data_IF_685302492333
#
_entry.id   IF_685302492333
#
_cell.length_a   1.000
_cell.length_b   1.000
_cell.length_c   1.000
_cell.angle_alpha   90.00
_cell.angle_beta   90.00
_cell.angle_gamma   90.00
#
_symmetry.space_group_name_H-M   'P 1'
#
loop_
_entity.id
_entity.type
_entity.pdbx_description
1 polymer ?
2 non-polymer ?
3 non-polymer ?
4 water ?
#
# COMPACT_ATOMS: atom_id res chain seq x y z
N UNK A 2 -14.43 10.77 -26.15
CA UNK A 2 -14.36 10.83 -24.70
C UNK A 2 -13.63 12.09 -24.21
N UNK A 3 -13.93 12.50 -22.99
CA UNK A 3 -13.31 13.67 -22.37
C UNK A 3 -12.03 13.26 -21.62
N UNK A 4 -10.95 14.07 -21.73
CA UNK A 4 -9.73 13.73 -20.99
C UNK A 4 -9.96 13.72 -19.49
N UNK A 5 -9.29 12.81 -18.78
CA UNK A 5 -9.33 12.83 -17.34
C UNK A 5 -8.48 13.99 -16.87
N UNK A 6 -8.71 14.41 -15.64
CA UNK A 6 -8.01 15.53 -15.02
C UNK A 6 -7.09 15.02 -13.91
N UNK A 7 -5.82 15.41 -13.96
CA UNK A 7 -4.84 15.04 -12.94
C UNK A 7 -4.29 16.31 -12.31
N UNK A 8 -4.16 16.31 -10.99
CA UNK A 8 -3.63 17.45 -10.24
C UNK A 8 -2.23 17.17 -9.72
N UNK A 9 -1.30 18.07 -10.01
CA UNK A 9 0.02 18.02 -9.41
C UNK A 9 1.15 18.19 -10.42
N UNK A 10 2.38 18.39 -9.92
CA UNK A 10 3.55 18.60 -10.79
C UNK A 10 4.23 17.30 -11.20
N UNK A 11 4.75 17.23 -12.43
CA UNK A 11 5.43 15.99 -12.79
C UNK A 11 6.70 15.68 -11.98
N UNK A 12 7.29 16.64 -11.30
CA UNK A 12 8.46 16.31 -10.43
C UNK A 12 8.05 15.43 -9.26
N UNK A 13 6.77 15.37 -8.94
CA UNK A 13 6.31 14.52 -7.85
C UNK A 13 6.34 13.05 -8.24
N UNK A 14 6.86 12.21 -7.36
CA UNK A 14 6.93 10.78 -7.64
C UNK A 14 5.55 10.17 -7.80
N UNK A 15 4.63 10.53 -6.91
CA UNK A 15 3.29 9.98 -6.97
C UNK A 15 2.53 10.47 -8.22
N UNK A 16 2.70 11.72 -8.60
CA UNK A 16 2.14 12.19 -9.87
C UNK A 16 2.75 11.39 -11.05
N UNK A 17 4.06 11.19 -11.02
CA UNK A 17 4.76 10.48 -12.08
C UNK A 17 4.23 9.06 -12.26
N UNK A 18 3.92 8.41 -11.16
CA UNK A 18 3.32 7.08 -11.18
C UNK A 18 2.03 7.10 -11.97
N UNK A 19 1.19 8.10 -11.72
CA UNK A 19 -0.08 8.18 -12.43
C UNK A 19 0.13 8.52 -13.91
N UNK A 20 1.03 9.45 -14.21
CA UNK A 20 1.27 9.85 -15.58
C UNK A 20 1.77 8.69 -16.41
N UNK A 21 2.69 7.91 -15.86
CA UNK A 21 3.23 6.79 -16.59
C UNK A 21 2.11 5.79 -16.89
N UNK A 22 1.21 5.59 -15.93
CA UNK A 22 0.08 4.69 -16.12
C UNK A 22 -0.87 5.18 -17.21
N UNK A 23 -1.22 6.46 -17.17
CA UNK A 23 -2.08 7.03 -18.19
C UNK A 23 -1.49 6.82 -19.57
N UNK A 24 -0.18 7.01 -19.69
CA UNK A 24 0.47 6.91 -20.99
C UNK A 24 0.53 5.45 -21.47
N UNK A 25 0.87 4.52 -20.58
CA UNK A 25 0.78 3.12 -20.89
C UNK A 25 -0.61 2.72 -21.33
N UNK A 26 -1.63 3.30 -20.69
CA UNK A 26 -3.00 2.95 -21.00
C UNK A 26 -3.60 3.76 -22.13
N UNK A 27 -2.80 4.65 -22.73
CA UNK A 27 -3.24 5.46 -23.87
C UNK A 27 -4.44 6.32 -23.49
N UNK A 28 -4.47 6.80 -22.25
CA UNK A 28 -5.57 7.62 -21.79
C UNK A 28 -5.21 9.09 -21.88
N UNK A 29 -5.96 9.85 -22.69
CA UNK A 29 -5.64 11.27 -22.73
C UNK A 29 -5.97 11.93 -21.41
N UNK A 30 -5.21 12.96 -21.04
CA UNK A 30 -5.39 13.60 -19.76
C UNK A 30 -5.05 15.07 -19.86
N UNK A 31 -5.56 15.83 -18.89
CA UNK A 31 -5.23 17.23 -18.70
C UNK A 31 -4.59 17.36 -17.33
N UNK A 32 -3.42 17.96 -17.28
CA UNK A 32 -2.65 18.06 -16.04
C UNK A 32 -2.71 19.46 -15.48
N UNK A 33 -3.25 19.55 -14.26
CA UNK A 33 -3.41 20.82 -13.56
C UNK A 33 -2.27 21.04 -12.58
N UNK A 34 -1.50 22.12 -12.77
CA UNK A 34 -0.32 22.32 -11.93
C UNK A 34 -0.65 22.65 -10.47
N UNK A 35 0.15 22.08 -9.57
CA UNK A 35 0.13 22.41 -8.14
C UNK A 35 1.59 22.63 -7.67
N UNK A 36 1.94 23.83 -7.23
CA UNK A 36 3.33 24.13 -6.84
C UNK A 36 3.55 23.78 -5.36
N UNK A 37 4.28 22.70 -5.11
CA UNK A 37 4.50 22.20 -3.75
C UNK A 37 5.42 23.10 -2.95
N UNK A 38 6.34 23.77 -3.62
CA UNK A 38 7.22 24.71 -2.91
C UNK A 38 6.42 25.92 -2.39
N UNK A 39 5.27 26.20 -3.00
CA UNK A 39 4.43 27.32 -2.58
C UNK A 39 3.19 26.90 -1.78
N UNK A 40 3.11 25.62 -1.43
CA UNK A 40 2.03 25.14 -0.58
C UNK A 40 0.66 25.16 -1.24
N UNK A 41 0.62 25.14 -2.57
CA UNK A 41 -0.65 25.15 -3.29
C UNK A 41 -1.48 23.89 -2.99
N UNK A 42 -0.80 22.80 -2.58
CA UNK A 42 -1.48 21.58 -2.19
C UNK A 42 -2.26 21.71 -0.87
N UNK A 43 -2.11 22.84 -0.18
CA UNK A 43 -2.84 23.08 1.07
C UNK A 43 -3.92 24.15 0.90
N UNK A 44 -4.08 24.65 -0.32
CA UNK A 44 -5.12 25.65 -0.54
C UNK A 44 -6.50 25.00 -0.25
N UNK A 45 -7.40 25.73 0.42
CA UNK A 45 -8.62 25.07 0.86
C UNK A 45 -9.46 24.51 -0.28
N UNK A 46 -9.39 25.12 -1.45
CA UNK A 46 -10.14 24.59 -2.57
C UNK A 46 -9.58 23.20 -2.96
N UNK A 47 -8.25 23.05 -2.94
CA UNK A 47 -7.63 21.78 -3.28
C UNK A 47 -7.84 20.73 -2.17
N UNK A 48 -7.85 21.15 -0.91
CA UNK A 48 -8.06 20.17 0.16
C UNK A 48 -9.44 19.54 0.11
N UNK A 49 -10.37 20.16 -0.61
CA UNK A 49 -11.69 19.56 -0.84
C UNK A 49 -11.61 18.30 -1.68
N UNK A 50 -10.59 18.20 -2.54
CA UNK A 50 -10.47 17.02 -3.39
C UNK A 50 -9.35 16.08 -2.94
N UNK A 51 -8.38 16.58 -2.17
CA UNK A 51 -7.36 15.69 -1.58
C UNK A 51 -7.17 16.11 -0.12
N UNK A 52 -7.81 15.36 0.80
CA UNK A 52 -7.96 15.90 2.17
C UNK A 52 -6.67 15.86 2.99
N UNK A 53 -5.66 15.15 2.48
CA UNK A 53 -4.37 15.09 3.15
C UNK A 53 -3.40 16.13 2.63
N UNK A 54 -3.89 16.96 1.70
CA UNK A 54 -3.06 18.01 1.13
C UNK A 54 -1.84 17.46 0.43
N UNK A 55 -2.06 16.41 -0.33
CA UNK A 55 -0.99 15.80 -1.13
C UNK A 55 -1.43 15.68 -2.55
N UNK A 56 -0.45 15.41 -3.43
CA UNK A 56 -0.72 15.18 -4.84
C UNK A 56 -0.32 13.75 -5.17
N UNK A 57 -0.97 13.13 -6.15
CA UNK A 57 -1.97 13.67 -7.06
C UNK A 57 -3.40 13.50 -6.60
N UNK A 58 -4.30 14.19 -7.31
CA UNK A 58 -5.71 13.87 -7.31
C UNK A 58 -6.14 13.62 -8.75
N UNK A 59 -7.23 12.90 -8.90
CA UNK A 59 -7.76 12.47 -10.19
C UNK A 59 -9.24 12.81 -10.26
N UNK A 60 -9.68 13.33 -11.41
CA UNK A 60 -11.11 13.49 -11.71
C UNK A 60 -11.45 13.00 -13.12
N UNK A 61 -12.55 12.29 -13.25
CA UNK A 61 -13.21 12.14 -14.55
C UNK A 61 -14.71 12.40 -14.36
N UNK A 62 -15.52 12.12 -15.40
CA UNK A 62 -16.94 12.44 -15.34
C UNK A 62 -17.62 11.70 -14.19
N UNK A 63 -17.02 10.60 -13.75
CA UNK A 63 -17.68 9.65 -12.84
C UNK A 63 -17.24 9.72 -11.39
N UNK A 64 -15.98 10.09 -11.16
CA UNK A 64 -15.39 9.95 -9.83
C UNK A 64 -14.19 10.88 -9.63
N UNK A 65 -14.00 11.28 -8.38
CA UNK A 65 -12.79 11.96 -7.91
C UNK A 65 -12.05 10.98 -6.99
N UNK A 66 -10.75 10.79 -7.23
CA UNK A 66 -9.94 9.83 -6.49
C UNK A 66 -8.63 10.44 -6.04
N UNK A 67 -8.12 10.00 -4.90
CA UNK A 67 -6.75 10.27 -4.51
C UNK A 67 -6.02 8.95 -4.18
N UNK A 68 -4.75 9.09 -3.82
CA UNK A 68 -3.75 8.01 -3.65
C UNK A 68 -3.38 7.42 -5.01
N UNK A 69 -2.13 7.65 -5.37
CA UNK A 69 -1.64 7.28 -6.69
C UNK A 69 -1.93 5.83 -7.10
N UNK A 70 -1.73 4.87 -6.21
CA UNK A 70 -1.92 3.49 -6.61
C UNK A 70 -3.39 3.15 -6.79
N UNK A 71 -4.28 3.80 -6.03
CA UNK A 71 -5.73 3.64 -6.21
C UNK A 71 -6.17 4.25 -7.53
N UNK A 72 -5.65 5.43 -7.82
CA UNK A 72 -5.93 6.07 -9.10
C UNK A 72 -5.50 5.15 -10.26
N UNK A 73 -4.33 4.53 -10.13
CA UNK A 73 -3.81 3.71 -11.21
C UNK A 73 -4.62 2.44 -11.37
N UNK A 74 -5.07 1.84 -10.27
CA UNK A 74 -5.90 0.66 -10.40
C UNK A 74 -7.22 1.00 -11.09
N UNK A 75 -7.79 2.15 -10.77
CA UNK A 75 -9.03 2.57 -11.42
C UNK A 75 -8.81 2.75 -12.92
N UNK A 76 -7.73 3.41 -13.27
CA UNK A 76 -7.40 3.63 -14.68
C UNK A 76 -7.29 2.30 -15.40
N UNK A 77 -6.57 1.36 -14.80
CA UNK A 77 -6.38 0.05 -15.42
C UNK A 77 -7.72 -0.71 -15.53
N UNK A 78 -8.60 -0.52 -14.57
CA UNK A 78 -9.91 -1.17 -14.59
C UNK A 78 -10.82 -0.56 -15.66
N UNK A 79 -10.97 0.76 -15.59
CA UNK A 79 -11.83 1.48 -16.53
C UNK A 79 -11.41 1.31 -17.97
N UNK A 80 -10.10 1.30 -18.20
CA UNK A 80 -9.54 1.28 -19.53
C UNK A 80 -8.84 -0.04 -19.79
N UNK A 81 -9.38 -1.12 -19.24
CA UNK A 81 -8.77 -2.45 -19.38
C UNK A 81 -8.43 -2.78 -20.83
N UNK A 82 -9.33 -2.44 -21.74
CA UNK A 82 -9.21 -2.88 -23.14
C UNK A 82 -8.42 -1.90 -23.99
N UNK A 83 -7.79 -0.94 -23.34
CA UNK A 83 -7.13 0.16 -24.02
C UNK A 83 -5.62 0.10 -23.76
N UNK A 84 -4.83 0.58 -24.71
CA UNK A 84 -3.40 0.72 -24.52
C UNK A 84 -2.77 -0.61 -24.15
N UNK A 85 -1.86 -0.58 -23.19
CA UNK A 85 -1.26 -1.81 -22.67
C UNK A 85 -2.31 -2.60 -21.86
N UNK A 86 -2.89 -3.63 -22.47
CA UNK A 86 -3.95 -4.39 -21.82
C UNK A 86 -3.47 -5.21 -20.62
N UNK A 87 -2.19 -5.59 -20.61
CA UNK A 87 -1.69 -6.51 -19.60
C UNK A 87 -1.09 -5.79 -18.40
N UNK A 88 -1.16 -4.47 -18.35
CA UNK A 88 -0.39 -3.70 -17.36
C UNK A 88 -0.68 -4.17 -15.92
N UNK A 89 -1.94 -4.46 -15.63
CA UNK A 89 -2.32 -4.96 -14.30
C UNK A 89 -3.01 -6.31 -14.47
N UNK A 90 -2.49 -7.10 -15.40
CA UNK A 90 -3.02 -8.42 -15.69
C UNK A 90 -4.27 -8.39 -16.55
N UNK A 91 -4.80 -9.57 -16.83
CA UNK A 91 -6.00 -9.71 -17.65
C UNK A 91 -7.05 -10.60 -17.04
N UNK A 92 -6.77 -11.10 -15.84
CA UNK A 92 -7.77 -11.88 -15.10
C UNK A 92 -7.42 -11.87 -13.62
N UNK A 93 -8.23 -12.55 -12.83
CA UNK A 93 -8.10 -12.51 -11.37
C UNK A 93 -6.71 -12.94 -10.91
N UNK A 94 -6.21 -14.04 -11.46
CA UNK A 94 -4.94 -14.59 -11.00
C UNK A 94 -3.75 -13.74 -11.42
N UNK A 95 -3.75 -13.29 -12.67
CA UNK A 95 -2.61 -12.51 -13.13
C UNK A 95 -2.58 -11.15 -12.45
N UNK A 96 -3.76 -10.58 -12.19
CA UNK A 96 -3.87 -9.33 -11.46
C UNK A 96 -3.30 -9.47 -10.05
N UNK A 97 -3.70 -10.52 -9.35
CA UNK A 97 -3.24 -10.73 -7.98
C UNK A 97 -1.74 -10.95 -7.92
N UNK A 98 -1.25 -11.73 -8.87
CA UNK A 98 0.17 -11.99 -8.94
C UNK A 98 1.00 -10.71 -9.07
N UNK A 99 0.53 -9.78 -9.88
CA UNK A 99 1.15 -8.47 -9.99
C UNK A 99 0.95 -7.65 -8.72
N UNK A 100 -0.26 -7.73 -8.16
CA UNK A 100 -0.62 -6.87 -7.03
C UNK A 100 0.25 -7.12 -5.79
N UNK A 101 0.68 -8.35 -5.56
CA UNK A 101 1.53 -8.58 -4.38
C UNK A 101 2.84 -7.80 -4.49
N UNK A 102 3.34 -7.59 -5.71
CA UNK A 102 4.59 -6.83 -5.93
C UNK A 102 4.28 -5.34 -5.91
N UNK A 103 3.06 -4.95 -6.25
CA UNK A 103 2.64 -3.55 -6.05
C UNK A 103 2.59 -3.23 -4.54
N UNK A 104 2.07 -4.18 -3.74
CA UNK A 104 2.06 -3.98 -2.29
C UNK A 104 3.49 -3.95 -1.75
N UNK A 105 4.38 -4.74 -2.34
CA UNK A 105 5.78 -4.70 -1.95
C UNK A 105 6.38 -3.32 -2.23
N UNK A 106 6.02 -2.69 -3.33
CA UNK A 106 6.39 -1.29 -3.51
C UNK A 106 5.83 -0.43 -2.37
N UNK A 107 4.53 -0.52 -2.13
CA UNK A 107 3.89 0.34 -1.16
C UNK A 107 4.36 0.20 0.27
N UNK A 108 4.70 -1.03 0.67
CA UNK A 108 5.03 -1.35 2.06
C UNK A 108 6.49 -1.59 2.35
N UNK A 109 7.27 -1.96 1.34
CA UNK A 109 8.63 -2.46 1.59
C UNK A 109 9.72 -1.62 0.88
N UNK A 110 9.61 -1.46 -0.42
CA UNK A 110 10.54 -0.65 -1.21
C UNK A 110 10.28 0.85 -1.05
N UNK A 111 9.01 1.22 -1.09
CA UNK A 111 8.59 2.61 -1.11
C UNK A 111 9.02 3.44 0.09
N UNK A 112 8.82 2.91 1.30
CA UNK A 112 9.20 3.75 2.45
C UNK A 112 10.70 4.16 2.49
N UNK A 113 11.65 3.22 2.42
CA UNK A 113 13.04 3.70 2.49
C UNK A 113 13.48 4.45 1.25
N UNK A 114 13.05 4.02 0.08
CA UNK A 114 13.45 4.72 -1.13
C UNK A 114 12.83 6.12 -1.16
N UNK A 115 11.57 6.24 -0.79
CA UNK A 115 10.93 7.54 -0.73
C UNK A 115 11.54 8.48 0.31
N UNK A 116 11.92 7.94 1.46
CA UNK A 116 12.55 8.79 2.47
C UNK A 116 13.92 9.27 2.01
N UNK A 117 14.68 8.40 1.34
CA UNK A 117 15.95 8.82 0.76
C UNK A 117 15.73 9.91 -0.29
N UNK A 118 14.79 9.71 -1.19
CA UNK A 118 14.51 10.73 -2.21
C UNK A 118 14.15 12.05 -1.56
N UNK A 119 13.30 12.00 -0.53
CA UNK A 119 12.89 13.23 0.12
C UNK A 119 14.07 13.92 0.81
N UNK A 120 14.84 13.17 1.59
CA UNK A 120 15.89 13.81 2.37
C UNK A 120 17.00 14.36 1.50
N UNK A 121 17.28 13.68 0.38
CA UNK A 121 18.37 14.08 -0.50
C UNK A 121 18.02 15.10 -1.55
N UNK A 122 16.75 15.19 -1.94
CA UNK A 122 16.34 16.03 -3.06
C UNK A 122 15.24 17.03 -2.80
N UNK A 123 14.46 16.83 -1.73
CA UNK A 123 13.29 17.67 -1.47
C UNK A 123 13.13 18.08 -0.03
N UNK A 124 14.22 18.21 0.70
CA UNK A 124 14.16 18.61 2.09
C UNK A 124 14.62 20.06 2.26
N UNK A 125 14.08 20.76 3.26
CA UNK A 125 14.52 22.11 3.54
C UNK A 125 15.65 22.19 4.56
N UNK A 126 15.95 21.08 5.21
CA UNK A 126 16.97 21.03 6.24
C UNK A 126 18.09 20.09 5.81
N UNK A 127 19.25 20.17 6.47
CA UNK A 127 20.35 19.29 6.04
C UNK A 127 20.01 17.83 6.22
N UNK A 128 20.72 16.98 5.52
CA UNK A 128 20.47 15.56 5.68
C UNK A 128 21.12 15.10 6.97
N UNK A 129 20.53 14.06 7.53
CA UNK A 129 21.06 13.35 8.67
C UNK A 129 21.69 12.08 8.10
N UNK A 130 23.02 12.02 8.07
CA UNK A 130 23.71 10.93 7.37
C UNK A 130 23.54 9.59 8.06
N UNK A 131 23.27 9.59 9.35
CA UNK A 131 22.97 8.36 10.07
C UNK A 131 21.62 7.81 9.58
N UNK A 132 20.68 8.69 9.32
CA UNK A 132 19.35 8.28 8.84
C UNK A 132 19.42 7.88 7.35
N UNK A 133 20.24 8.59 6.58
CA UNK A 133 20.51 8.18 5.21
C UNK A 133 21.04 6.74 5.21
N UNK A 134 22.03 6.46 6.06
CA UNK A 134 22.62 5.12 6.10
C UNK A 134 21.56 4.08 6.48
N UNK A 135 20.71 4.41 7.45
CA UNK A 135 19.66 3.49 7.89
C UNK A 135 18.75 3.11 6.72
N UNK A 136 18.36 4.08 5.92
CA UNK A 136 17.46 3.81 4.79
C UNK A 136 18.15 3.17 3.59
N UNK A 137 19.39 3.57 3.32
CA UNK A 137 20.21 2.87 2.34
C UNK A 137 20.31 1.39 2.70
N UNK A 138 20.59 1.09 3.96
CA UNK A 138 20.76 -0.31 4.34
C UNK A 138 19.46 -1.08 4.22
N UNK A 139 18.34 -0.46 4.61
CA UNK A 139 17.02 -1.07 4.41
C UNK A 139 16.76 -1.35 2.94
N UNK A 140 17.07 -0.39 2.08
CA UNK A 140 16.75 -0.56 0.68
C UNK A 140 17.65 -1.62 0.07
N UNK A 141 18.90 -1.66 0.51
CA UNK A 141 19.84 -2.67 0.04
C UNK A 141 19.31 -4.07 0.32
N UNK A 142 18.76 -4.26 1.51
CA UNK A 142 18.16 -5.55 1.87
C UNK A 142 16.98 -5.91 0.96
N UNK A 143 16.12 -4.94 0.66
CA UNK A 143 15.05 -5.18 -0.28
C UNK A 143 15.59 -5.58 -1.65
N UNK A 144 16.59 -4.83 -2.13
CA UNK A 144 17.12 -5.07 -3.47
C UNK A 144 17.91 -6.39 -3.56
N UNK A 145 18.43 -6.89 -2.44
CA UNK A 145 19.04 -8.23 -2.44
C UNK A 145 17.97 -9.29 -2.72
N UNK A 146 16.76 -9.08 -2.22
CA UNK A 146 15.66 -9.98 -2.48
C UNK A 146 15.20 -9.86 -3.94
N UNK A 147 15.14 -8.63 -4.44
CA UNK A 147 14.81 -8.41 -5.84
C UNK A 147 15.85 -9.05 -6.74
N UNK A 148 17.12 -8.96 -6.35
CA UNK A 148 18.19 -9.54 -7.16
C UNK A 148 17.95 -11.04 -7.38
N UNK A 149 17.51 -11.73 -6.34
CA UNK A 149 17.20 -13.15 -6.45
C UNK A 149 15.99 -13.37 -7.35
N UNK A 150 14.92 -12.65 -7.08
CA UNK A 150 13.69 -12.75 -7.85
C UNK A 150 13.92 -12.51 -9.33
N UNK A 151 14.70 -11.48 -9.62
CA UNK A 151 14.93 -11.05 -11.01
C UNK A 151 15.96 -11.95 -11.73
N UNK A 152 16.54 -12.90 -11.00
CA UNK A 152 17.28 -13.98 -11.63
C UNK A 152 16.37 -15.11 -12.10
N UNK A 153 15.12 -15.09 -11.63
CA UNK A 153 14.14 -16.14 -11.95
C UNK A 153 13.19 -15.66 -13.03
N UNK A 154 12.76 -14.40 -12.92
CA UNK A 154 11.84 -13.79 -13.87
C UNK A 154 12.44 -12.52 -14.42
N UNK A 155 11.96 -12.11 -15.59
CA UNK A 155 12.49 -10.94 -16.26
C UNK A 155 12.07 -9.64 -15.57
N UNK A 156 10.82 -9.62 -15.13
CA UNK A 156 10.25 -8.51 -14.40
C UNK A 156 9.83 -9.02 -13.02
N UNK A 157 9.35 -8.13 -12.15
CA UNK A 157 9.13 -8.58 -10.78
C UNK A 157 8.11 -9.69 -10.69
N UNK A 158 7.03 -9.58 -11.46
CA UNK A 158 5.93 -10.51 -11.32
C UNK A 158 5.91 -11.61 -12.38
N UNK A 159 6.89 -11.63 -13.26
CA UNK A 159 6.87 -12.58 -14.35
C UNK A 159 7.50 -12.09 -15.64
N UNK A 160 6.94 -12.48 -16.77
CA UNK A 160 7.64 -12.33 -18.05
C UNK A 160 7.23 -11.07 -18.80
N UNK A 161 6.43 -10.24 -18.14
CA UNK A 161 5.83 -9.09 -18.79
C UNK A 161 5.91 -7.87 -17.86
N UNK A 162 6.27 -6.72 -18.40
CA UNK A 162 6.21 -5.46 -17.65
C UNK A 162 4.82 -5.32 -17.03
N UNK A 163 4.77 -4.91 -15.76
CA UNK A 163 3.49 -4.73 -15.10
C UNK A 163 3.49 -3.47 -14.28
N UNK A 164 2.32 -3.16 -13.73
CA UNK A 164 2.22 -2.04 -12.82
C UNK A 164 3.18 -2.19 -11.63
N UNK A 165 3.49 -3.42 -11.25
CA UNK A 165 4.45 -3.61 -10.15
C UNK A 165 5.78 -2.98 -10.50
N UNK A 166 6.26 -3.20 -11.71
CA UNK A 166 7.53 -2.58 -12.14
C UNK A 166 7.37 -1.07 -12.26
N UNK A 167 6.27 -0.65 -12.88
CA UNK A 167 5.99 0.76 -13.11
C UNK A 167 6.05 1.53 -11.80
N UNK A 168 5.49 0.94 -10.74
CA UNK A 168 5.37 1.65 -9.50
C UNK A 168 6.73 1.94 -8.84
N UNK A 169 7.77 1.20 -9.23
CA UNK A 169 9.14 1.43 -8.74
C UNK A 169 9.89 2.53 -9.48
N UNK A 170 9.39 2.93 -10.64
CA UNK A 170 10.10 3.89 -11.46
C UNK A 170 10.32 5.25 -10.75
N UNK A 171 9.31 5.81 -10.07
CA UNK A 171 9.54 7.19 -9.60
C UNK A 171 10.66 7.34 -8.57
N UNK A 172 10.68 6.50 -7.53
CA UNK A 172 11.74 6.62 -6.54
C UNK A 172 13.05 6.08 -7.09
N UNK A 173 12.97 4.99 -7.85
CA UNK A 173 14.17 4.42 -8.44
C UNK A 173 14.89 5.42 -9.31
N UNK A 174 14.16 6.15 -10.14
CA UNK A 174 14.80 7.01 -11.12
C UNK A 174 15.48 8.17 -10.41
N UNK A 175 14.85 8.70 -9.36
CA UNK A 175 15.49 9.79 -8.64
C UNK A 175 16.77 9.30 -7.95
N UNK A 176 16.74 8.12 -7.35
CA UNK A 176 17.93 7.62 -6.70
C UNK A 176 19.04 7.35 -7.71
N UNK A 177 18.70 6.71 -8.84
CA UNK A 177 19.73 6.36 -9.82
C UNK A 177 20.34 7.60 -10.50
N UNK A 178 19.51 8.57 -10.85
CA UNK A 178 19.95 9.63 -11.74
C UNK A 178 20.18 10.97 -11.07
N UNK A 179 19.74 11.11 -9.82
CA UNK A 179 19.84 12.40 -9.14
C UNK A 179 20.51 12.32 -7.77
N UNK A 180 20.98 11.16 -7.36
CA UNK A 180 21.73 11.03 -6.10
C UNK A 180 22.96 10.19 -6.33
N UNK A 181 23.79 10.02 -5.30
CA UNK A 181 24.93 9.15 -5.42
C UNK A 181 24.61 7.75 -4.85
N UNK A 182 23.32 7.44 -4.79
CA UNK A 182 22.89 6.14 -4.28
C UNK A 182 22.56 5.14 -5.39
N UNK A 183 22.84 5.51 -6.63
CA UNK A 183 22.49 4.68 -7.77
C UNK A 183 23.14 3.33 -7.74
N UNK A 184 24.29 3.21 -7.07
CA UNK A 184 24.98 1.93 -6.91
C UNK A 184 24.06 0.84 -6.31
N UNK A 185 23.05 1.25 -5.56
CA UNK A 185 22.13 0.27 -4.97
C UNK A 185 21.47 -0.56 -6.06
N UNK A 186 21.20 0.08 -7.18
CA UNK A 186 20.59 -0.58 -8.33
C UNK A 186 21.64 -1.12 -9.30
N UNK A 187 22.65 -0.31 -9.59
CA UNK A 187 23.56 -0.64 -10.68
C UNK A 187 24.60 -1.69 -10.29
N UNK A 188 24.86 -1.89 -8.98
CA UNK A 188 25.84 -2.88 -8.51
C UNK A 188 25.26 -4.30 -8.40
N UNK A 189 23.97 -4.41 -8.61
CA UNK A 189 23.26 -5.70 -8.55
C UNK A 189 22.86 -6.06 -9.98
N UNK A 190 23.44 -7.13 -10.52
CA UNK A 190 23.34 -7.39 -11.95
C UNK A 190 21.91 -7.57 -12.46
N UNK A 191 21.11 -8.39 -11.78
CA UNK A 191 19.75 -8.59 -12.25
C UNK A 191 18.88 -7.35 -12.04
N UNK A 192 19.03 -6.70 -10.90
CA UNK A 192 18.32 -5.44 -10.64
C UNK A 192 18.71 -4.40 -11.67
N UNK A 193 19.97 -4.35 -12.02
CA UNK A 193 20.42 -3.39 -13.00
C UNK A 193 19.82 -3.65 -14.38
N UNK A 194 19.72 -4.93 -14.75
CA UNK A 194 19.09 -5.31 -16.02
C UNK A 194 17.64 -4.85 -16.06
N UNK A 195 16.92 -5.21 -15.01
CA UNK A 195 15.54 -4.84 -14.83
C UNK A 195 15.38 -3.32 -14.88
N UNK A 196 16.20 -2.61 -14.10
CA UNK A 196 16.15 -1.15 -14.07
C UNK A 196 16.33 -0.57 -15.48
N UNK A 197 17.29 -1.12 -16.21
CA UNK A 197 17.55 -0.67 -17.56
C UNK A 197 16.34 -0.89 -18.43
N UNK A 198 15.71 -2.06 -18.34
CA UNK A 198 14.56 -2.31 -19.19
C UNK A 198 13.38 -1.42 -18.86
N UNK A 199 13.09 -1.23 -17.59
CA UNK A 199 11.87 -0.51 -17.27
C UNK A 199 12.05 1.01 -17.41
N UNK A 200 13.25 1.53 -17.15
CA UNK A 200 13.45 2.97 -17.18
C UNK A 200 13.59 3.51 -18.60
N UNK A 201 13.80 2.60 -19.55
CA UNK A 201 13.87 3.00 -20.96
C UNK A 201 12.58 2.78 -21.76
N UNK A 202 11.49 2.43 -21.09
CA UNK A 202 10.19 2.43 -21.74
C UNK A 202 9.83 3.83 -22.20
N UNK A 203 9.17 3.94 -23.35
CA UNK A 203 8.80 5.23 -23.90
C UNK A 203 7.89 5.98 -22.94
N UNK A 204 7.02 5.26 -22.23
CA UNK A 204 6.10 5.94 -21.30
C UNK A 204 6.89 6.69 -20.26
N UNK A 205 7.91 6.03 -19.71
CA UNK A 205 8.70 6.65 -18.68
C UNK A 205 9.57 7.78 -19.24
N UNK A 206 10.11 7.59 -20.43
CA UNK A 206 10.85 8.67 -21.08
C UNK A 206 9.98 9.90 -21.28
N UNK A 207 8.70 9.69 -21.62
CA UNK A 207 7.74 10.77 -21.81
C UNK A 207 7.53 11.54 -20.52
N UNK A 208 7.40 10.81 -19.43
CA UNK A 208 7.20 11.45 -18.15
C UNK A 208 8.41 12.31 -17.79
N UNK A 209 9.61 11.77 -17.94
CA UNK A 209 10.81 12.54 -17.62
C UNK A 209 10.92 13.79 -18.49
N UNK A 210 10.51 13.70 -19.75
CA UNK A 210 10.58 14.89 -20.58
C UNK A 210 9.52 15.90 -20.13
N UNK A 211 8.35 15.42 -19.73
CA UNK A 211 7.31 16.33 -19.25
C UNK A 211 7.86 17.11 -18.09
N UNK A 212 8.61 16.42 -17.23
CA UNK A 212 9.15 17.00 -16.04
C UNK A 212 10.23 18.01 -16.37
N UNK A 213 11.08 17.66 -17.33
CA UNK A 213 12.19 18.51 -17.69
C UNK A 213 11.67 19.83 -18.25
N UNK A 214 10.51 19.78 -18.91
CA UNK A 214 9.92 20.95 -19.57
C UNK A 214 8.86 21.68 -18.74
N UNK A 215 8.42 21.08 -17.64
CA UNK A 215 7.41 21.69 -16.82
C UNK A 215 7.87 23.07 -16.31
N UNK B 2 -14.53 -25.59 -2.63
CA UNK B 2 -13.13 -25.92 -2.92
C UNK B 2 -12.39 -26.13 -1.60
N UNK B 3 -11.14 -26.58 -1.67
CA UNK B 3 -10.38 -26.87 -0.45
C UNK B 3 -10.14 -25.59 0.33
N UNK B 4 -10.06 -25.70 1.65
CA UNK B 4 -9.76 -24.50 2.44
C UNK B 4 -8.47 -23.89 1.97
N UNK B 5 -8.41 -22.57 1.96
CA UNK B 5 -7.15 -21.92 1.66
C UNK B 5 -6.22 -22.12 2.83
N UNK B 6 -4.93 -21.92 2.61
CA UNK B 6 -3.92 -22.03 3.64
C UNK B 6 -3.31 -20.67 3.94
N UNK B 7 -3.33 -20.32 5.23
CA UNK B 7 -2.73 -19.09 5.73
C UNK B 7 -1.60 -19.46 6.65
N UNK B 8 -0.45 -18.82 6.45
CA UNK B 8 0.71 -18.99 7.31
C UNK B 8 0.86 -17.82 8.27
N UNK B 9 1.00 -18.13 9.56
CA UNK B 9 1.39 -17.15 10.56
C UNK B 9 0.44 -17.06 11.72
N UNK B 10 0.85 -16.34 12.77
CA UNK B 10 0.07 -16.30 14.01
C UNK B 10 -1.03 -15.24 13.98
N UNK B 11 -2.21 -15.55 14.56
CA UNK B 11 -3.29 -14.54 14.58
C UNK B 11 -2.92 -13.29 15.35
N UNK B 12 -1.90 -13.33 16.21
CA UNK B 12 -1.50 -12.12 16.92
C UNK B 12 -0.90 -11.09 15.96
N UNK B 13 -0.41 -11.54 14.80
CA UNK B 13 0.17 -10.63 13.83
C UNK B 13 -0.89 -9.75 13.20
N UNK B 14 -0.61 -8.45 13.08
CA UNK B 14 -1.57 -7.54 12.49
C UNK B 14 -1.90 -7.89 11.05
N UNK B 15 -0.87 -8.20 10.27
CA UNK B 15 -1.07 -8.51 8.85
C UNK B 15 -1.83 -9.83 8.67
N UNK B 16 -1.54 -10.82 9.52
CA UNK B 16 -2.32 -12.04 9.50
C UNK B 16 -3.78 -11.76 9.86
N UNK B 17 -4.00 -10.93 10.86
CA UNK B 17 -5.34 -10.61 11.31
C UNK B 17 -6.17 -9.95 10.21
N UNK B 18 -5.53 -9.10 9.43
CA UNK B 18 -6.20 -8.46 8.30
C UNK B 18 -6.75 -9.52 7.35
N UNK B 19 -5.94 -10.53 7.05
CA UNK B 19 -6.35 -11.57 6.13
C UNK B 19 -7.48 -12.41 6.77
N UNK B 20 -7.31 -12.78 8.03
CA UNK B 20 -8.31 -13.62 8.68
C UNK B 20 -9.69 -12.94 8.69
N UNK B 21 -9.72 -11.66 9.03
CA UNK B 21 -10.97 -10.93 9.08
C UNK B 21 -11.64 -10.92 7.71
N UNK B 22 -10.84 -10.77 6.65
CA UNK B 22 -11.36 -10.77 5.29
C UNK B 22 -11.93 -12.14 4.90
N UNK B 23 -11.20 -13.20 5.22
CA UNK B 23 -11.70 -14.54 4.96
C UNK B 23 -13.05 -14.78 5.61
N UNK B 24 -13.18 -14.33 6.85
CA UNK B 24 -14.40 -14.57 7.59
C UNK B 24 -15.55 -13.74 7.02
N UNK B 25 -15.27 -12.48 6.68
CA UNK B 25 -16.26 -11.64 6.02
C UNK B 25 -16.74 -12.26 4.72
N UNK B 26 -15.81 -12.92 4.03
CA UNK B 26 -16.11 -13.47 2.71
C UNK B 26 -16.54 -14.94 2.74
N UNK B 27 -16.73 -15.49 3.95
CA UNK B 27 -17.20 -16.87 4.13
C UNK B 27 -16.26 -17.89 3.48
N UNK B 28 -14.97 -17.64 3.59
CA UNK B 28 -13.97 -18.51 2.99
C UNK B 28 -13.31 -19.40 4.05
N UNK B 29 -13.41 -20.74 3.92
CA UNK B 29 -12.79 -21.63 4.91
C UNK B 29 -11.26 -21.60 4.80
N UNK B 30 -10.56 -21.83 5.90
CA UNK B 30 -9.11 -21.76 5.89
C UNK B 30 -8.46 -22.69 6.89
N UNK B 31 -7.28 -23.19 6.51
CA UNK B 31 -6.30 -23.80 7.40
C UNK B 31 -5.37 -22.69 7.89
N UNK B 32 -4.89 -22.80 9.13
CA UNK B 32 -3.89 -21.87 9.63
C UNK B 32 -2.65 -22.64 10.05
N UNK B 33 -1.54 -22.41 9.35
CA UNK B 33 -0.28 -23.08 9.68
C UNK B 33 0.57 -22.15 10.53
N UNK B 34 0.99 -22.60 11.73
CA UNK B 34 1.77 -21.68 12.57
C UNK B 34 3.15 -21.44 12.04
N UNK B 35 3.62 -20.22 12.28
CA UNK B 35 5.01 -19.82 12.08
C UNK B 35 5.44 -19.19 13.38
N UNK B 36 6.42 -19.82 14.04
CA UNK B 36 6.82 -19.37 15.37
C UNK B 36 7.84 -18.24 15.29
N UNK B 37 7.34 -17.02 15.46
CA UNK B 37 8.19 -15.83 15.34
C UNK B 37 9.26 -15.79 16.44
N UNK B 38 8.93 -16.37 17.60
CA UNK B 38 9.86 -16.41 18.74
C UNK B 38 11.07 -17.33 18.48
N UNK B 39 10.91 -18.27 17.56
CA UNK B 39 12.01 -19.15 17.16
C UNK B 39 12.63 -18.71 15.83
N UNK B 40 12.21 -17.55 15.34
CA UNK B 40 12.74 -16.97 14.11
C UNK B 40 12.41 -17.81 12.90
N UNK B 41 11.31 -18.55 12.98
CA UNK B 41 10.94 -19.50 11.96
C UNK B 41 10.71 -18.84 10.61
N UNK B 42 10.20 -17.63 10.65
CA UNK B 42 9.92 -16.89 9.43
C UNK B 42 11.18 -16.46 8.67
N UNK B 43 12.34 -16.53 9.33
CA UNK B 43 13.60 -16.03 8.77
C UNK B 43 14.50 -17.14 8.28
N UNK B 44 14.02 -18.37 8.39
CA UNK B 44 14.79 -19.52 7.96
C UNK B 44 14.44 -19.87 6.52
N UNK B 45 15.31 -20.62 5.83
CA UNK B 45 15.15 -20.86 4.38
C UNK B 45 13.83 -21.46 3.93
N UNK B 46 13.28 -22.37 4.73
CA UNK B 46 12.03 -23.06 4.37
C UNK B 46 10.90 -22.07 4.14
N UNK B 47 10.62 -21.24 5.13
CA UNK B 47 9.55 -20.28 5.01
C UNK B 47 9.91 -19.22 3.93
N UNK B 48 11.18 -18.93 3.73
CA UNK B 48 11.55 -17.90 2.75
C UNK B 48 11.17 -18.24 1.31
N UNK B 49 11.00 -19.53 1.01
CA UNK B 49 10.54 -19.94 -0.31
C UNK B 49 9.13 -19.42 -0.59
N UNK B 50 8.36 -19.20 0.47
CA UNK B 50 6.96 -18.85 0.34
C UNK B 50 6.76 -17.36 0.48
N UNK B 51 7.52 -16.76 1.39
CA UNK B 51 7.43 -15.33 1.63
C UNK B 51 8.86 -14.82 1.67
N UNK B 52 9.28 -14.21 0.56
CA UNK B 52 10.73 -14.01 0.40
C UNK B 52 11.32 -12.94 1.30
N UNK B 53 10.45 -12.15 1.95
CA UNK B 53 10.89 -11.12 2.88
C UNK B 53 10.91 -11.65 4.30
N UNK B 54 10.53 -12.91 4.47
CA UNK B 54 10.56 -13.52 5.78
C UNK B 54 9.55 -12.90 6.72
N UNK B 55 8.38 -12.61 6.16
CA UNK B 55 7.31 -12.03 6.95
C UNK B 55 6.03 -12.82 6.80
N UNK B 56 5.12 -12.63 7.74
CA UNK B 56 3.82 -13.27 7.69
C UNK B 56 2.77 -12.20 7.40
N UNK B 57 1.67 -12.56 6.75
CA UNK B 57 1.23 -13.87 6.29
C UNK B 57 1.72 -14.25 4.91
N UNK B 58 1.58 -15.54 4.62
CA UNK B 58 1.50 -16.01 3.27
C UNK B 58 0.19 -16.73 3.07
N UNK B 59 -0.20 -16.81 1.80
CA UNK B 59 -1.45 -17.39 1.35
C UNK B 59 -1.18 -18.42 0.26
N UNK B 60 -1.88 -19.55 0.32
CA UNK B 60 -1.83 -20.53 -0.76
C UNK B 60 -3.23 -21.11 -0.96
N UNK B 61 -3.67 -21.21 -2.21
CA UNK B 61 -4.83 -22.03 -2.54
C UNK B 61 -4.47 -22.94 -3.71
N UNK B 62 -5.48 -23.51 -4.35
CA UNK B 62 -5.26 -24.48 -5.41
C UNK B 62 -4.61 -23.86 -6.65
N UNK B 63 -4.55 -22.53 -6.71
CA UNK B 63 -4.12 -21.84 -7.93
C UNK B 63 -2.91 -20.93 -7.77
N UNK B 64 -2.65 -20.46 -6.56
CA UNK B 64 -1.67 -19.41 -6.39
C UNK B 64 -1.16 -19.35 -4.98
N UNK B 65 0.07 -18.86 -4.87
CA UNK B 65 0.69 -18.51 -3.62
C UNK B 65 0.88 -17.01 -3.64
N UNK B 66 0.42 -16.33 -2.58
CA UNK B 66 0.48 -14.88 -2.52
C UNK B 66 1.09 -14.40 -1.21
N UNK B 67 1.72 -13.23 -1.25
CA UNK B 67 2.09 -12.54 -0.02
C UNK B 67 1.60 -11.08 -0.10
N UNK B 68 1.83 -10.36 1.01
CA UNK B 68 1.35 -9.01 1.30
C UNK B 68 -0.15 -9.03 1.61
N UNK B 69 -0.47 -8.70 2.86
CA UNK B 69 -1.85 -8.87 3.36
C UNK B 69 -2.88 -8.19 2.45
N UNK B 70 -2.64 -6.98 1.96
CA UNK B 70 -3.71 -6.31 1.22
C UNK B 70 -3.89 -6.89 -0.18
N UNK B 71 -2.82 -7.45 -0.75
CA UNK B 71 -2.94 -8.15 -2.02
C UNK B 71 -3.69 -9.47 -1.83
N UNK B 72 -3.35 -10.21 -0.79
CA UNK B 72 -4.10 -11.41 -0.45
C UNK B 72 -5.60 -11.08 -0.31
N UNK B 73 -5.92 -10.01 0.39
CA UNK B 73 -7.31 -9.66 0.64
C UNK B 73 -8.02 -9.23 -0.65
N UNK B 74 -7.33 -8.49 -1.53
CA UNK B 74 -7.96 -8.11 -2.80
C UNK B 74 -8.26 -9.36 -3.64
N UNK B 75 -7.35 -10.32 -3.62
CA UNK B 75 -7.54 -11.57 -4.35
C UNK B 75 -8.75 -12.29 -3.82
N UNK B 76 -8.84 -12.42 -2.49
CA UNK B 76 -9.96 -13.11 -1.86
C UNK B 76 -11.28 -12.41 -2.25
N UNK B 77 -11.29 -11.09 -2.22
CA UNK B 77 -12.50 -10.33 -2.54
C UNK B 77 -12.90 -10.47 -4.00
N UNK B 78 -11.90 -10.67 -4.86
CA UNK B 78 -12.13 -10.86 -6.29
C UNK B 78 -12.64 -12.28 -6.56
N UNK B 79 -11.88 -13.27 -6.10
CA UNK B 79 -12.22 -14.68 -6.33
C UNK B 79 -13.59 -15.02 -5.77
N UNK B 80 -13.89 -14.51 -4.58
CA UNK B 80 -15.09 -14.88 -3.87
C UNK B 80 -16.08 -13.73 -3.83
N UNK B 81 -16.11 -12.96 -4.91
CA UNK B 81 -16.95 -11.76 -4.99
C UNK B 81 -18.41 -12.05 -4.71
N UNK B 82 -18.88 -13.21 -5.16
CA UNK B 82 -20.30 -13.54 -5.04
C UNK B 82 -20.65 -14.25 -3.72
N UNK B 83 -19.69 -14.26 -2.79
CA UNK B 83 -19.79 -15.02 -1.54
C UNK B 83 -19.78 -14.09 -0.34
N UNK B 84 -20.42 -14.50 0.76
CA UNK B 84 -20.33 -13.75 2.00
C UNK B 84 -20.76 -12.31 1.88
N UNK B 85 -19.94 -11.42 2.40
CA UNK B 85 -20.19 -9.98 2.29
C UNK B 85 -19.82 -9.53 0.89
N UNK B 86 -20.83 -9.42 0.03
CA UNK B 86 -20.59 -9.14 -1.37
C UNK B 86 -20.09 -7.73 -1.62
N UNK B 87 -20.39 -6.81 -0.70
CA UNK B 87 -20.07 -5.41 -0.94
C UNK B 87 -18.75 -4.99 -0.31
N UNK B 88 -18.01 -5.93 0.28
CA UNK B 88 -16.83 -5.60 1.06
C UNK B 88 -15.83 -4.75 0.30
N UNK B 89 -15.61 -5.07 -0.98
CA UNK B 89 -14.69 -4.27 -1.79
C UNK B 89 -15.42 -3.78 -3.03
N UNK B 90 -16.67 -3.38 -2.83
CA UNK B 90 -17.48 -2.85 -3.89
C UNK B 90 -18.13 -3.95 -4.73
N UNK B 91 -18.92 -3.52 -5.71
CA UNK B 91 -19.63 -4.42 -6.61
C UNK B 91 -19.45 -4.02 -8.06
N UNK B 92 -18.69 -2.96 -8.30
CA UNK B 92 -18.39 -2.57 -9.66
C UNK B 92 -17.18 -1.66 -9.65
N UNK B 93 -16.77 -1.22 -10.82
CA UNK B 93 -15.52 -0.50 -10.96
C UNK B 93 -15.47 0.75 -10.07
N UNK B 94 -16.54 1.53 -10.07
CA UNK B 94 -16.56 2.78 -9.32
C UNK B 94 -16.60 2.59 -7.81
N UNK B 95 -17.42 1.65 -7.34
CA UNK B 95 -17.54 1.49 -5.90
C UNK B 95 -16.24 0.88 -5.35
N UNK B 96 -15.60 0.04 -6.15
CA UNK B 96 -14.34 -0.58 -5.75
C UNK B 96 -13.26 0.49 -5.61
N UNK B 97 -13.15 1.37 -6.59
CA UNK B 97 -12.11 2.40 -6.56
C UNK B 97 -12.33 3.39 -5.40
N UNK B 98 -13.58 3.72 -5.13
CA UNK B 98 -13.91 4.60 -4.04
C UNK B 98 -13.43 4.03 -2.71
N UNK B 99 -13.61 2.73 -2.53
CA UNK B 99 -13.08 2.07 -1.35
C UNK B 99 -11.56 2.04 -1.38
N UNK B 100 -11.01 1.73 -2.55
CA UNK B 100 -9.57 1.50 -2.68
C UNK B 100 -8.72 2.72 -2.28
N UNK B 101 -9.19 3.93 -2.51
CA UNK B 101 -8.39 5.10 -2.15
C UNK B 101 -8.21 5.14 -0.63
N UNK B 102 -9.21 4.69 0.13
CA UNK B 102 -9.13 4.67 1.58
C UNK B 102 -8.33 3.46 2.06
N UNK B 103 -8.29 2.38 1.28
CA UNK B 103 -7.39 1.28 1.55
C UNK B 103 -5.93 1.76 1.39
N UNK B 104 -5.67 2.53 0.33
CA UNK B 104 -4.35 3.11 0.15
C UNK B 104 -4.02 4.10 1.26
N UNK B 105 -5.03 4.80 1.77
CA UNK B 105 -4.81 5.70 2.89
C UNK B 105 -4.38 4.88 4.13
N UNK B 106 -4.96 3.72 4.34
CA UNK B 106 -4.43 2.83 5.37
C UNK B 106 -2.96 2.52 5.07
N UNK B 107 -2.68 2.07 3.87
CA UNK B 107 -1.33 1.62 3.57
C UNK B 107 -0.25 2.67 3.62
N UNK B 108 -0.57 3.90 3.22
CA UNK B 108 0.42 4.95 3.08
C UNK B 108 0.41 6.02 4.16
N UNK B 109 -0.73 6.19 4.84
CA UNK B 109 -0.96 7.36 5.70
C UNK B 109 -1.22 6.96 7.15
N UNK B 110 -2.23 6.12 7.38
CA UNK B 110 -2.57 5.65 8.71
C UNK B 110 -1.61 4.57 9.17
N UNK B 111 -1.31 3.64 8.26
CA UNK B 111 -0.53 2.45 8.59
C UNK B 111 0.88 2.70 9.11
N UNK B 112 1.62 3.63 8.49
CA UNK B 112 3.00 3.78 8.96
C UNK B 112 3.10 4.27 10.42
N UNK B 113 2.41 5.37 10.78
CA UNK B 113 2.56 5.76 12.19
C UNK B 113 1.88 4.80 13.15
N UNK B 114 0.70 4.31 12.79
CA UNK B 114 0.01 3.41 13.70
C UNK B 114 0.78 2.09 13.86
N UNK B 115 1.35 1.58 12.77
CA UNK B 115 2.11 0.35 12.83
C UNK B 115 3.41 0.50 13.60
N UNK B 116 4.07 1.65 13.45
CA UNK B 116 5.28 1.90 14.19
C UNK B 116 4.98 2.01 15.68
N UNK B 117 3.87 2.66 16.01
CA UNK B 117 3.46 2.72 17.42
C UNK B 117 3.19 1.35 17.99
N UNK B 118 2.42 0.55 17.29
CA UNK B 118 2.14 -0.81 17.74
C UNK B 118 3.44 -1.57 17.94
N UNK B 119 4.35 -1.49 16.96
CA UNK B 119 5.62 -2.17 17.09
C UNK B 119 6.41 -1.70 18.30
N UNK B 120 6.61 -0.40 18.41
CA UNK B 120 7.47 0.12 19.46
C UNK B 120 6.89 -0.08 20.88
N UNK B 121 5.57 -0.07 21.00
CA UNK B 121 4.92 -0.18 22.31
C UNK B 121 4.61 -1.60 22.73
N UNK B 122 4.55 -2.53 21.78
CA UNK B 122 4.06 -3.88 22.08
C UNK B 122 4.96 -5.00 21.62
N UNK B 123 5.81 -4.76 20.61
CA UNK B 123 6.55 -5.84 19.97
C UNK B 123 8.04 -5.56 19.71
N UNK B 124 8.62 -4.60 20.41
CA UNK B 124 10.03 -4.30 20.20
C UNK B 124 10.86 -4.75 21.37
N UNK B 125 12.16 -4.83 21.12
CA UNK B 125 13.11 -5.29 22.10
C UNK B 125 14.18 -4.24 22.34
N UNK B 126 13.91 -3.00 21.95
CA UNK B 126 14.78 -1.90 22.38
C UNK B 126 13.95 -1.05 23.31
N UNK B 127 14.61 -0.40 24.27
CA UNK B 127 13.86 0.45 25.19
C UNK B 127 13.01 1.46 24.45
N UNK B 128 11.80 1.61 24.94
CA UNK B 128 10.85 2.54 24.37
C UNK B 128 11.41 3.97 24.46
N UNK B 129 11.42 4.65 23.32
CA UNK B 129 11.89 6.02 23.18
C UNK B 129 10.67 6.94 23.18
N UNK B 130 10.43 7.63 24.28
CA UNK B 130 9.19 8.37 24.40
C UNK B 130 9.10 9.52 23.39
N UNK B 131 10.25 10.03 22.94
CA UNK B 131 10.24 11.07 21.91
C UNK B 131 9.74 10.51 20.59
N UNK B 132 10.13 9.26 20.29
CA UNK B 132 9.68 8.60 19.08
C UNK B 132 8.21 8.17 19.16
N UNK B 133 7.79 7.69 20.33
CA UNK B 133 6.37 7.44 20.55
C UNK B 133 5.58 8.71 20.29
N UNK B 134 5.98 9.83 20.90
CA UNK B 134 5.26 11.08 20.70
C UNK B 134 5.22 11.48 19.24
N UNK B 135 6.32 11.30 18.53
CA UNK B 135 6.39 11.68 17.14
C UNK B 135 5.31 10.96 16.32
N UNK B 136 5.16 9.67 16.56
CA UNK B 136 4.17 8.92 15.82
C UNK B 136 2.76 9.11 16.33
N UNK B 137 2.62 9.36 17.64
CA UNK B 137 1.32 9.73 18.20
C UNK B 137 0.81 10.99 17.51
N UNK B 138 1.68 11.98 17.35
CA UNK B 138 1.25 13.25 16.79
C UNK B 138 0.96 13.10 15.31
N UNK B 139 1.72 12.25 14.61
CA UNK B 139 1.44 11.98 13.21
C UNK B 139 0.10 11.30 13.05
N UNK B 140 -0.15 10.31 13.90
CA UNK B 140 -1.41 9.60 13.83
C UNK B 140 -2.59 10.53 14.21
N UNK B 141 -2.39 11.40 15.19
CA UNK B 141 -3.44 12.34 15.57
C UNK B 141 -3.90 13.18 14.38
N UNK B 142 -2.95 13.62 13.56
CA UNK B 142 -3.24 14.41 12.36
C UNK B 142 -4.11 13.63 11.40
N UNK B 143 -3.78 12.35 11.23
CA UNK B 143 -4.58 11.50 10.36
C UNK B 143 -5.98 11.36 10.94
N UNK B 144 -6.07 11.10 12.22
CA UNK B 144 -7.38 10.85 12.83
C UNK B 144 -8.24 12.12 12.86
N UNK B 145 -7.62 13.29 12.86
CA UNK B 145 -8.39 14.53 12.71
C UNK B 145 -9.07 14.62 11.36
N UNK B 146 -8.39 14.16 10.31
CA UNK B 146 -9.00 14.10 8.99
C UNK B 146 -10.12 13.04 8.96
N UNK B 147 -9.87 11.90 9.58
CA UNK B 147 -10.92 10.89 9.69
C UNK B 147 -12.13 11.41 10.46
N UNK B 148 -11.88 12.15 11.53
CA UNK B 148 -12.99 12.70 12.33
C UNK B 148 -13.92 13.54 11.45
N UNK B 149 -13.32 14.36 10.60
CA UNK B 149 -14.09 15.15 9.65
C UNK B 149 -14.85 14.26 8.65
N UNK B 150 -14.15 13.31 8.04
CA UNK B 150 -14.77 12.43 7.06
C UNK B 150 -15.95 11.66 7.67
N UNK B 151 -15.74 11.15 8.88
CA UNK B 151 -16.75 10.34 9.56
C UNK B 151 -17.87 11.19 10.17
N UNK B 152 -17.75 12.50 10.07
CA UNK B 152 -18.88 13.40 10.31
C UNK B 152 -19.76 13.56 9.09
N UNK B 153 -19.31 13.05 7.94
CA UNK B 153 -20.08 13.12 6.70
C UNK B 153 -20.67 11.75 6.35
N UNK B 154 -19.86 10.72 6.51
CA UNK B 154 -20.29 9.37 6.19
C UNK B 154 -20.10 8.45 7.39
N UNK B 155 -20.87 7.37 7.41
CA UNK B 155 -20.84 6.47 8.55
C UNK B 155 -19.52 5.68 8.65
N UNK B 156 -18.99 5.31 7.50
CA UNK B 156 -17.69 4.61 7.39
C UNK B 156 -16.77 5.46 6.51
N UNK B 157 -15.52 5.03 6.37
CA UNK B 157 -14.56 5.90 5.70
C UNK B 157 -14.95 6.24 4.27
N UNK B 158 -15.44 5.25 3.51
CA UNK B 158 -15.67 5.44 2.08
C UNK B 158 -17.12 5.64 1.73
N UNK B 159 -17.99 5.64 2.73
CA UNK B 159 -19.40 5.70 2.43
C UNK B 159 -20.24 5.16 3.56
N UNK B 160 -21.41 4.66 3.19
CA UNK B 160 -22.43 4.31 4.16
C UNK B 160 -22.38 2.90 4.69
N UNK B 161 -21.51 2.08 4.12
CA UNK B 161 -21.39 0.66 4.49
C UNK B 161 -19.96 0.30 4.87
N UNK B 162 -19.81 -0.64 5.79
CA UNK B 162 -18.51 -1.22 6.12
C UNK B 162 -17.83 -1.72 4.84
N UNK B 163 -16.56 -1.38 4.67
CA UNK B 163 -15.79 -1.87 3.52
C UNK B 163 -14.43 -2.34 3.95
N UNK B 164 -13.69 -2.87 2.97
CA UNK B 164 -12.33 -3.28 3.25
C UNK B 164 -11.48 -2.11 3.73
N UNK B 165 -11.78 -0.89 3.33
CA UNK B 165 -11.03 0.24 3.84
C UNK B 165 -11.14 0.29 5.37
N UNK B 166 -12.34 0.13 5.90
CA UNK B 166 -12.49 0.09 7.36
C UNK B 166 -11.80 -1.11 7.97
N UNK B 167 -12.02 -2.25 7.36
CA UNK B 167 -11.46 -3.51 7.86
C UNK B 167 -9.95 -3.40 8.03
N UNK B 168 -9.29 -2.77 7.05
CA UNK B 168 -7.83 -2.71 7.05
C UNK B 168 -7.24 -1.94 8.22
N UNK B 169 -8.06 -1.10 8.85
CA UNK B 169 -7.65 -0.35 10.03
C UNK B 169 -7.79 -1.11 11.32
N UNK B 170 -8.48 -2.24 11.30
CA UNK B 170 -8.74 -2.97 12.52
C UNK B 170 -7.48 -3.48 13.24
N UNK B 171 -6.51 -4.03 12.51
CA UNK B 171 -5.39 -4.62 13.28
C UNK B 171 -4.57 -3.63 14.11
N UNK B 172 -4.16 -2.51 13.52
CA UNK B 172 -3.40 -1.56 14.31
C UNK B 172 -4.32 -0.79 15.24
N UNK B 173 -5.54 -0.50 14.82
CA UNK B 173 -6.48 0.15 15.70
C UNK B 173 -6.72 -0.62 16.98
N UNK B 174 -6.88 -1.93 16.87
CA UNK B 174 -7.33 -2.70 18.02
C UNK B 174 -6.17 -2.79 19.02
N UNK B 175 -4.94 -2.93 18.54
CA UNK B 175 -3.81 -2.96 19.47
C UNK B 175 -3.65 -1.60 20.16
N UNK B 176 -3.81 -0.51 19.41
CA UNK B 176 -3.63 0.79 20.05
C UNK B 176 -4.74 1.04 21.09
N UNK B 177 -5.98 0.76 20.72
CA UNK B 177 -7.10 1.05 21.64
C UNK B 177 -7.12 0.14 22.85
N UNK B 178 -6.82 -1.14 22.65
CA UNK B 178 -7.03 -2.12 23.72
C UNK B 178 -5.77 -2.59 24.42
N UNK B 179 -4.61 -2.31 23.87
CA UNK B 179 -3.36 -2.81 24.45
C UNK B 179 -2.34 -1.71 24.76
N UNK B 180 -2.66 -0.44 24.49
CA UNK B 180 -1.75 0.64 24.84
C UNK B 180 -2.49 1.73 25.57
N UNK B 181 -1.74 2.72 26.04
CA UNK B 181 -2.36 3.88 26.67
C UNK B 181 -2.57 5.01 25.66
N UNK B 182 -2.54 4.66 24.36
CA UNK B 182 -2.81 5.66 23.31
C UNK B 182 -4.21 5.54 22.70
N UNK B 183 -5.09 4.78 23.34
CA UNK B 183 -6.42 4.57 22.81
C UNK B 183 -7.21 5.86 22.71
N UNK B 184 -6.88 6.83 23.55
CA UNK B 184 -7.61 8.10 23.52
C UNK B 184 -7.55 8.75 22.13
N UNK B 185 -6.52 8.43 21.34
CA UNK B 185 -6.47 8.97 19.98
C UNK B 185 -7.74 8.67 19.20
N UNK B 186 -8.29 7.49 19.44
CA UNK B 186 -9.50 7.06 18.76
C UNK B 186 -10.75 7.42 19.55
N UNK B 187 -10.71 7.15 20.85
CA UNK B 187 -11.94 7.21 21.63
C UNK B 187 -12.34 8.66 22.01
N UNK B 188 -11.38 9.58 22.01
CA UNK B 188 -11.67 10.99 22.36
C UNK B 188 -12.22 11.80 21.18
N UNK B 189 -12.11 11.23 20.00
CA UNK B 189 -12.68 11.82 18.78
C UNK B 189 -14.06 11.17 18.53
N UNK B 190 -15.13 11.96 18.63
CA UNK B 190 -16.49 11.40 18.68
C UNK B 190 -16.82 10.48 17.50
N UNK B 191 -16.56 10.93 16.28
CA UNK B 191 -16.92 10.15 15.11
C UNK B 191 -15.99 8.98 14.93
N UNK B 192 -14.70 9.17 15.21
CA UNK B 192 -13.77 8.08 15.14
C UNK B 192 -14.16 7.01 16.16
N UNK B 193 -14.56 7.44 17.37
CA UNK B 193 -14.99 6.48 18.38
C UNK B 193 -16.21 5.69 17.93
N UNK B 194 -17.13 6.39 17.28
CA UNK B 194 -18.35 5.76 16.77
C UNK B 194 -17.99 4.67 15.78
N UNK B 195 -17.17 5.07 14.80
CA UNK B 195 -16.70 4.18 13.76
C UNK B 195 -15.92 3.03 14.36
N UNK B 196 -15.00 3.34 15.28
CA UNK B 196 -14.19 2.30 15.88
C UNK B 196 -15.08 1.28 16.60
N UNK B 197 -16.10 1.75 17.30
CA UNK B 197 -16.99 0.83 18.02
C UNK B 197 -17.72 -0.07 17.03
N UNK B 198 -18.23 0.51 15.94
CA UNK B 198 -19.00 -0.27 14.98
C UNK B 198 -18.14 -1.32 14.32
N UNK B 199 -16.94 -0.95 13.88
CA UNK B 199 -16.16 -1.88 13.09
C UNK B 199 -15.52 -2.94 13.97
N UNK B 200 -15.11 -2.59 15.19
CA UNK B 200 -14.45 -3.59 16.03
C UNK B 200 -15.42 -4.58 16.65
N UNK B 201 -16.73 -4.28 16.57
CA UNK B 201 -17.74 -5.21 17.06
C UNK B 201 -18.44 -6.02 16.00
N UNK B 202 -17.93 -5.93 14.77
CA UNK B 202 -18.40 -6.86 13.75
C UNK B 202 -18.06 -8.30 14.12
N UNK B 203 -18.94 -9.20 13.71
CA UNK B 203 -18.74 -10.61 13.97
C UNK B 203 -17.39 -11.12 13.50
N UNK B 204 -16.97 -10.69 12.32
CA UNK B 204 -15.70 -11.19 11.80
C UNK B 204 -14.54 -10.84 12.73
N UNK B 205 -14.50 -9.58 13.17
CA UNK B 205 -13.40 -9.15 13.99
C UNK B 205 -13.45 -9.80 15.36
N UNK B 206 -14.64 -9.93 15.93
CA UNK B 206 -14.77 -10.63 17.20
C UNK B 206 -14.24 -12.05 17.06
N UNK B 207 -14.51 -12.70 15.92
CA UNK B 207 -14.02 -14.05 15.71
C UNK B 207 -12.49 -14.10 15.62
N UNK B 208 -11.88 -13.10 14.99
CA UNK B 208 -10.43 -13.03 14.95
C UNK B 208 -9.85 -12.88 16.37
N UNK B 209 -10.42 -12.00 17.17
CA UNK B 209 -9.91 -11.82 18.51
C UNK B 209 -10.05 -13.11 19.32
N UNK B 210 -11.14 -13.84 19.11
CA UNK B 210 -11.33 -15.08 19.84
C UNK B 210 -10.29 -16.12 19.39
N UNK B 211 -9.95 -16.13 18.10
CA UNK B 211 -8.92 -17.04 17.59
C UNK B 211 -7.57 -16.80 18.22
N UNK B 212 -7.23 -15.54 18.49
CA UNK B 212 -6.02 -15.23 19.22
C UNK B 212 -5.97 -15.85 20.61
N UNK B 213 -7.12 -15.99 21.26
CA UNK B 213 -7.21 -16.57 22.60
C UNK B 213 -6.96 -18.06 22.53
N UNK B 214 -7.50 -18.67 21.48
CA UNK B 214 -7.32 -20.09 21.22
C UNK B 214 -5.89 -20.41 20.77
N UNK B 215 -4.98 -19.46 20.96
CA UNK B 215 -3.55 -19.60 20.67
C UNK B 215 -3.30 -19.57 19.17
X LIG C 1 0.51 8.08 -0.78
X LIG C 1 0.26 9.21 -1.64
X LIG C 1 0.05 8.86 -3.10
X LIG C 1 0.66 7.89 -3.50
X LIG C 1 -0.74 9.49 -3.84
X LIG C 1 1.53 10.02 -1.50
X LIG C 1 1.24 11.45 -1.83
X LIG C 1 2.43 12.29 -1.48
X LIG C 1 3.10 12.14 -0.48
X LIG C 1 2.66 13.23 -2.38
X LIG C 1 3.68 14.22 -2.33
X LIG C 1 3.04 15.50 -1.87
X LIG C 1 1.90 15.73 -2.21
X LIG C 1 4.25 14.30 -3.76
X LIG C 1 5.57 13.11 -4.05
X LIG C 1 3.79 16.31 -1.10
X LIG C 1 3.33 17.61 -0.65
X LIG C 1 2.76 17.57 0.74
X LIG C 1 2.65 16.47 1.32
X LIG C 1 2.41 18.65 1.26
X LIG C 1 0.78 8.23 0.19
X LIG C 1 0.41 7.15 -1.13
X LIG C 1 -0.59 9.81 -1.27
X LIG C 1 2.29 9.62 -2.17
X LIG C 1 1.90 9.94 -0.47
X LIG C 1 0.37 11.79 -1.26
X LIG C 1 1.02 11.54 -2.89
X LIG C 1 2.04 13.27 -3.18
X LIG C 1 4.48 13.92 -1.64
X LIG C 1 4.61 15.31 -3.95
X LIG C 1 3.44 14.11 -4.47
X LIG C 1 5.79 13.46 -5.32
X LIG C 1 4.73 16.04 -0.86
X LIG C 1 4.17 18.31 -0.67
X LIG C 1 2.57 17.98 -1.34
X LIG D 1 7.81 13.43 -4.96
X LIG D 1 8.95 14.28 -5.05
X LIG D 1 8.63 15.63 -4.45
X LIG D 1 8.26 15.53 -3.04
X LIG D 1 7.04 14.73 -2.98
X LIG D 1 7.24 13.36 -3.65
X LIG D 1 8.09 16.89 -2.49
X LIG D 1 7.71 16.85 -1.03
X LIG D 1 7.56 18.40 -0.46
X LIG D 1 8.48 19.31 -1.17
X LIG D 1 6.19 18.83 -0.77
X LIG D 1 7.79 18.41 1.00
X LIG D 1 9.79 13.82 -4.53
X LIG D 1 9.22 14.39 -6.10
X LIG D 1 7.81 16.10 -5.00
X LIG D 1 9.50 16.28 -4.55
X LIG D 1 9.03 15.04 -2.52
X LIG D 1 6.75 14.58 -1.94
X LIG D 1 6.23 15.26 -3.49
X LIG D 1 6.26 12.86 -3.71
X LIG D 1 7.87 12.75 -3.01
X LIG D 1 9.04 17.45 -2.61
X LIG D 1 7.32 17.41 -3.05
X LIG D 1 8.49 16.33 -0.45
X LIG D 1 6.77 16.31 -0.90
X LIG E 1 3.55 -5.52 4.44
X LIG E 1 3.38 -6.86 5.00
X LIG E 1 1.96 -7.40 4.89
X LIG E 1 1.75 -8.62 4.71
X LIG E 1 1.01 -6.61 4.94
X LIG E 1 3.82 -6.77 6.45
X LIG E 1 4.14 -8.15 7.02
X LIG E 1 4.88 -8.03 8.34
X LIG E 1 5.66 -7.13 8.56
X LIG E 1 4.61 -9.00 9.22
X LIG E 1 5.22 -9.12 10.52
X LIG E 1 6.28 -10.17 10.54
X LIG E 1 6.30 -11.01 9.67
X LIG E 1 4.14 -9.49 11.54
X LIG E 1 2.83 -8.25 11.61
X LIG E 1 7.16 -10.08 11.54
X LIG E 1 8.30 -10.97 11.63
X LIG E 1 9.49 -10.44 10.86
X LIG E 1 10.56 -11.07 10.90
X LIG E 1 9.37 -9.38 10.21
X LIG E 1 4.45 -5.05 4.52
X LIG E 1 2.78 -5.06 3.99
X LIG E 1 4.05 -7.56 4.48
X LIG E 1 3.03 -6.31 7.04
X LIG E 1 4.70 -6.13 6.52
X LIG E 1 3.22 -8.71 7.17
X LIG E 1 4.76 -8.70 6.31
X LIG E 1 3.95 -9.72 8.95
X LIG E 1 5.66 -8.15 10.81
X LIG E 1 3.72 -10.45 11.28
X LIG E 1 4.60 -9.59 12.54
X LIG E 1 2.11 -8.86 12.55
X LIG E 1 7.06 -9.36 12.23
X LIG E 1 8.03 -11.96 11.26
X LIG E 1 8.58 -11.09 12.69
X LIG F 1 1.70 -7.73 14.07
X LIG F 1 2.03 -7.66 15.44
X LIG F 1 3.32 -8.41 15.73
X LIG F 1 4.41 -7.89 14.92
X LIG F 1 4.08 -8.19 13.51
X LIG F 1 2.73 -7.61 13.10
X LIG F 1 5.64 -8.58 15.33
X LIG F 1 6.86 -8.12 14.56
X LIG F 1 8.21 -8.82 15.22
X LIG F 1 8.06 -10.29 15.15
X LIG F 1 9.36 -8.38 14.43
X LIG F 1 8.39 -8.39 16.63
X LIG F 1 2.15 -6.61 15.73
X LIG F 1 1.22 -8.08 16.04
X LIG F 1 3.18 -9.47 15.52
X LIG F 1 3.57 -8.29 16.79
X LIG F 1 4.51 -6.87 15.05
X LIG F 1 4.86 -7.77 12.87
X LIG F 1 4.08 -9.27 13.36
X LIG F 1 2.41 -8.10 12.18
X LIG F 1 2.87 -6.55 12.85
X LIG F 1 5.81 -8.40 16.40
X LIG F 1 5.52 -9.66 15.20
X LIG F 1 6.94 -7.04 14.60
X LIG F 1 6.77 -8.42 13.51
#
# INVERSE_FOLDING_TARGET
>A
MATPVTIYGPPLSTAVSRVLATLIEKDVPFHLIPIDLSKGEQKKPEYLKIQPFGQVPAFKDESITLFESRAICRYICDKYADKGNKSLYGTDILSKANIDQWVETDGQTFGPPSGDLVHDLLFSSVPVDEALIKKNVDKLAKVLDIYEQKLGQTRFLAGDEFSFADLSHLPNGDYLVNSTDKGYLFTSRKNVNRWWTEISNRESWKKVLEMRKNA
>B
MATPVTIYGPPLSTAVSRVLATLIEKDVPFHLIPIDLSKGEQKKPEYLKIQPFGQVPAFKDESITLFESRAICRYICDKYADKGNKSLYGTDILSKANIDQWVETDGQTFGPPSGDLVHDLLFSSVPVDEALIKKNVDKLAKVLDIYEQKLGQTRFLAGDEFSFADLSHLPNGDYLVNSTDKGYLFTSRKNVNRWWTEISNRESWKKVLEMRKNA
>C hetero
1 GSH N1 CA1 C1 O11 O12 CB1 CG1 CD1 OE1 N2 CA2 C2 O2 CB2 SG2 N3 CA3 C3 O31 O32 HN11 HN12 HA1 HB12 HB13 HG12 HG13 HN2 HA2 HB22 HB23 HSG HN3 HA31 HA32
>D hetero
1 MES O1 C2 C3 N4 C5 C6 C7 C8 S O1S O2S O3S H21 H22 H31 H32 HN4 H51 H52 H61 H62 H71 H72 H81 H82
>E hetero
1 GSH N1 CA1 C1 O11 O12 CB1 CG1 CD1 OE1 N2 CA2 C2 O2 CB2 SG2 N3 CA3 C3 O31 O32 HN11 HN12 HA1 HB12 HB13 HG12 HG13 HN2 HA2 HB22 HB23 HSG HN3 HA31 HA32
>F hetero
1 MES O1 C2 C3 N4 C5 C6 C7 C8 S O1S O2S O3S H21 H22 H31 H32 HN4 H51 H52 H61 H62 H71 H72 H81 H82
#
